data_IF_001904510444
#
_entry.id   IF_001904510444
#
_cell.length_a   1.000
_cell.length_b   1.000
_cell.length_c   1.000
_cell.angle_alpha   90.00
_cell.angle_beta   90.00
_cell.angle_gamma   90.00
#
_symmetry.space_group_name_H-M   'P 1'
#
loop_
_entity.id
_entity.type
_entity.pdbx_description
1 polymer ?
#
# COMPACT_ATOMS: atom_id res chain seq x y z
N UNK A 1 -6.42 -1.66 -27.19
CA UNK A 1 -6.89 -1.45 -25.92
C UNK A 1 -5.72 -0.68 -25.02
N UNK A 2 -6.44 0.30 -24.38
CA UNK A 2 -5.59 1.29 -23.48
C UNK A 2 -5.55 1.03 -22.38
N UNK A 3 -4.05 0.66 -22.19
CA UNK A 3 -4.08 0.46 -20.38
C UNK A 3 -3.55 1.84 -19.92
N UNK A 4 -4.14 1.63 -18.57
CA UNK A 4 -4.55 3.02 -17.54
C UNK A 4 -3.39 2.60 -16.72
N UNK A 5 -2.36 3.49 -16.78
CA UNK A 5 -1.64 3.55 -14.83
C UNK A 5 -1.28 4.37 -14.84
N UNK A 6 -1.13 4.79 -13.09
CA UNK A 6 -0.84 5.90 -12.63
C UNK A 6 0.10 5.60 -11.51
N UNK A 7 1.27 6.69 -11.24
CA UNK A 7 2.23 6.14 -10.18
C UNK A 7 2.16 7.49 -9.49
N UNK A 8 1.89 7.14 -8.36
CA UNK A 8 1.99 8.23 -6.79
C UNK A 8 3.50 7.90 -6.63
N UNK A 9 4.04 8.85 -5.95
CA UNK A 9 5.24 8.98 -4.77
C UNK A 9 5.18 10.13 -3.66
N UNK A 10 5.96 9.44 -2.57
CA UNK A 10 5.79 10.39 -1.45
C UNK A 10 6.54 10.29 -0.31
N UNK A 11 7.71 11.37 -0.18
CA UNK A 11 8.92 11.49 0.11
C UNK A 11 8.87 12.28 1.66
N UNK A 12 9.39 11.45 2.72
CA UNK A 12 8.92 12.85 3.76
C UNK A 12 10.08 11.88 4.71
N UNK A 13 10.45 13.04 5.76
CA UNK A 13 11.52 13.16 6.90
C UNK A 13 10.71 13.22 8.68
N UNK A 14 10.42 11.56 8.76
CA UNK A 14 9.51 11.32 10.13
C UNK A 14 10.75 11.25 11.09
N UNK A 15 9.89 12.43 12.19
CA UNK A 15 11.47 12.27 13.64
C UNK A 15 11.03 10.90 14.49
N UNK A 16 11.18 10.13 13.75
CA UNK A 16 10.85 9.00 14.63
C UNK A 16 12.02 7.80 14.21
N UNK A 17 12.28 6.64 14.78
CA UNK A 17 13.94 5.71 14.81
C UNK A 17 12.65 4.99 13.47
N UNK A 18 13.87 4.28 13.10
CA UNK A 18 13.30 3.74 11.89
C UNK A 18 12.71 2.37 11.82
N UNK A 19 13.12 1.81 13.83
CA UNK A 19 12.07 0.25 13.68
C UNK A 19 10.20 1.18 14.28
N UNK A 20 10.61 1.99 14.92
CA UNK A 20 8.92 2.25 14.89
C UNK A 20 8.67 2.69 13.96
N UNK A 21 8.83 3.31 12.89
CA UNK A 21 8.35 3.72 11.65
C UNK A 21 7.69 2.48 10.65
N UNK A 22 8.72 1.65 11.25
CA UNK A 22 8.94 0.08 10.20
C UNK A 22 7.78 -0.86 11.10
N UNK A 23 7.64 -0.64 12.23
CA UNK A 23 6.37 -1.61 12.52
C UNK A 23 5.07 -0.87 12.25
N UNK A 24 5.11 0.74 12.68
CA UNK A 24 4.04 1.18 12.22
C UNK A 24 3.30 0.81 10.79
N UNK A 25 4.07 0.91 10.12
CA UNK A 25 3.30 0.57 8.34
C UNK A 25 3.52 -0.57 8.30
N UNK A 26 4.09 -1.57 8.18
CA UNK A 26 4.01 -3.18 8.36
C UNK A 26 2.88 -3.60 9.04
N UNK A 27 2.17 -3.53 10.24
CA UNK A 27 1.25 -3.62 10.89
C UNK A 27 -0.11 -3.98 10.66
N UNK A 28 -0.35 -4.91 10.45
CA UNK A 28 -1.67 -5.66 9.67
C UNK A 28 -2.89 -5.82 10.78
N UNK A 29 -2.58 -5.83 12.20
CA UNK A 29 -3.45 -6.37 13.61
C UNK A 29 -3.35 -4.28 14.34
N UNK A 30 -3.13 -3.51 13.96
CA UNK A 30 -3.46 -1.92 14.14
C UNK A 30 -3.56 -1.08 13.22
N UNK A 31 -4.76 -1.76 12.63
CA UNK A 31 -5.39 -0.45 11.45
C UNK A 31 -6.32 0.57 11.37
N UNK A 32 -6.74 0.69 12.92
CA UNK A 32 -7.53 1.65 13.10
C UNK A 32 -7.15 2.57 13.07
N UNK A 33 -5.85 3.11 12.86
CA UNK A 33 -5.68 4.80 12.68
C UNK A 33 -6.08 5.03 10.52
N UNK A 34 -6.42 4.05 10.24
CA UNK A 34 -6.88 4.10 9.20
C UNK A 34 -8.86 4.10 8.89
N UNK A 35 -9.17 5.08 8.46
CA UNK A 35 -10.64 4.99 8.27
C UNK A 35 -11.64 4.35 7.32
N UNK A 36 -10.61 3.82 6.43
CA UNK A 36 -11.06 3.25 5.09
C UNK A 36 -11.38 1.78 4.89
N UNK A 37 -10.79 1.74 5.86
CA UNK A 37 -11.01 -0.18 6.50
C UNK A 37 -11.81 -0.14 7.40
N UNK A 38 -12.61 -1.51 7.39
CA UNK A 38 -13.53 -2.48 8.42
C UNK A 38 -12.41 -3.70 9.25
N UNK A 39 -11.64 -4.26 8.34
CA UNK A 39 -10.93 -5.07 8.76
C UNK A 39 -9.53 -5.65 7.70
N UNK A 40 -8.82 -6.15 8.01
CA UNK A 40 -8.06 -6.79 7.35
C UNK A 40 -7.82 -8.42 8.09
N UNK A 41 -7.84 -8.92 6.98
CA UNK A 41 -7.30 -10.58 7.00
C UNK A 41 -6.35 -11.23 6.50
N UNK A 42 -5.66 -11.98 7.13
CA UNK A 42 -3.99 -12.36 7.21
C UNK A 42 -4.58 -13.69 6.57
N UNK A 43 -4.39 -13.86 5.46
CA UNK A 43 -4.60 -15.15 5.15
C UNK A 43 -2.96 -15.76 5.16
N UNK A 44 -1.78 -15.71 5.47
CA UNK A 44 -0.63 -16.05 5.70
C UNK A 44 0.26 -15.11 5.85
N UNK A 45 1.53 -15.54 6.23
CA UNK A 45 2.70 -14.53 6.32
C UNK A 45 3.22 -13.63 5.13
N UNK A 46 2.77 -14.08 4.21
CA UNK A 46 2.94 -13.06 3.27
C UNK A 46 1.55 -12.50 2.35
N UNK A 47 0.61 -12.91 3.07
CA UNK A 47 -0.89 -12.27 2.01
C UNK A 47 -1.91 -12.03 3.23
N UNK A 48 -2.55 -11.12 2.74
CA UNK A 48 -3.48 -10.32 3.32
C UNK A 48 -4.24 -9.80 2.44
N UNK A 49 -5.40 -9.52 3.22
CA UNK A 49 -6.76 -8.81 2.68
C UNK A 49 -7.85 -7.91 2.97
N UNK A 50 -7.64 -6.56 2.45
CA UNK A 50 -8.21 -5.46 3.40
C UNK A 50 -9.58 -5.23 2.61
N UNK A 51 -10.71 -4.96 3.54
CA UNK A 51 -12.16 -5.20 3.54
C UNK A 51 -12.26 -3.63 3.62
N UNK A 52 -12.88 -2.76 2.86
CA UNK A 52 -13.34 -1.39 2.87
C UNK A 52 -14.67 -1.32 3.75
N UNK A 53 -15.28 -0.35 4.24
CA UNK A 53 -16.35 -0.11 4.84
C UNK A 53 -17.76 -0.76 4.05
N UNK A 54 -17.21 -0.63 2.93
CA UNK A 54 -18.42 -1.23 2.02
C UNK A 54 -18.67 -2.62 1.66
N UNK A 55 -17.39 -2.89 2.31
CA UNK A 55 -17.34 -4.75 2.19
C UNK A 55 -16.47 -5.03 0.71
N UNK A 56 -15.78 -3.95 0.26
CA UNK A 56 -15.02 -4.69 -0.95
C UNK A 56 -13.30 -5.07 -0.49
N UNK A 57 -13.20 -5.63 -1.35
CA UNK A 57 -12.13 -6.31 -1.08
C UNK A 57 -10.66 -6.37 -2.02
N UNK A 58 -9.41 -6.19 -1.04
CA UNK A 58 -8.58 -6.14 -2.17
C UNK A 58 -7.54 -6.93 -1.71
N UNK A 59 -6.40 -8.11 -2.49
CA UNK A 59 -5.88 -8.84 -1.94
C UNK A 59 -4.86 -8.57 -2.25
N UNK A 60 -3.35 -8.35 -0.98
CA UNK A 60 -2.14 -7.88 -0.88
C UNK A 60 -0.97 -9.02 -1.08
N UNK A 61 0.08 -9.12 -1.66
CA UNK A 61 0.74 -10.32 -1.90
C UNK A 61 2.35 -9.54 -1.18
N UNK A 62 2.87 -9.74 -0.28
CA UNK A 62 4.03 -9.06 0.24
C UNK A 62 5.17 -9.70 -0.79
N UNK A 63 5.86 -9.20 -1.38
CA UNK A 63 6.94 -9.59 -2.46
C UNK A 63 8.51 -9.21 -1.68
N UNK A 64 8.44 -8.44 -0.72
CA UNK A 64 10.02 -8.29 -0.47
C UNK A 64 9.71 -7.39 0.63
N UNK A 65 10.14 -7.94 2.17
CA UNK A 65 10.43 -7.70 3.41
C UNK A 65 11.57 -7.79 4.00
N UNK A 66 12.09 -6.69 3.82
CA UNK A 66 13.59 -6.25 4.26
C UNK A 66 13.69 -5.51 5.77
N UNK A 67 13.45 -6.12 6.93
CA UNK A 67 12.90 -4.99 8.06
C UNK A 67 14.05 -3.78 8.22
N UNK A 68 13.14 -2.96 8.59
CA UNK A 68 13.50 -1.10 8.58
C UNK A 68 14.33 -0.88 7.20
N UNK A 69 14.03 -1.62 5.87
CA UNK A 69 14.88 -1.19 5.03
C UNK A 69 13.93 -1.41 3.71
N UNK A 70 13.11 -2.02 3.32
CA UNK A 70 12.46 -2.21 2.12
C UNK A 70 11.28 -3.34 2.55
N UNK A 71 9.86 -2.70 1.81
CA UNK A 71 8.94 -3.38 2.05
C UNK A 71 7.72 -3.49 1.18
N UNK A 72 7.53 -4.33 0.06
CA UNK A 72 7.17 -4.31 -1.31
C UNK A 72 5.66 -5.26 -1.17
N UNK A 73 4.51 -5.04 -1.82
CA UNK A 73 3.69 -5.52 -1.85
C UNK A 73 2.82 -5.46 -3.22
N UNK A 74 2.01 -6.50 -3.73
CA UNK A 74 1.62 -6.32 -5.04
C UNK A 74 0.00 -6.38 -4.38
N UNK A 75 -0.94 -5.44 -5.73
CA UNK A 75 -2.04 -5.53 -4.66
C UNK A 75 -2.99 -5.61 -6.17
N UNK A 76 -4.10 -6.45 -5.64
CA UNK A 76 -5.51 -6.72 -6.77
C UNK A 76 -6.88 -6.72 -6.33
N UNK A 77 -7.61 -6.11 -6.85
CA UNK A 77 -9.20 -6.21 -6.54
C UNK A 77 -9.57 -6.45 -8.19
N UNK A 78 -10.63 -6.38 -8.14
CA UNK A 78 -11.71 -6.72 -9.57
C UNK A 78 -10.98 -5.85 -10.58
N UNK A 79 -11.43 -4.33 -10.37
CA UNK A 79 -11.00 -3.61 -11.10
C UNK A 79 -9.51 -2.92 -11.30
N UNK A 80 -8.52 -3.42 -10.40
CA UNK A 80 -6.95 -3.03 -10.53
C UNK A 80 -5.89 -3.51 -10.06
N UNK A 81 -5.02 -3.73 -10.89
CA UNK A 81 -3.36 -4.10 -10.01
C UNK A 81 -2.62 -3.24 -9.87
N UNK A 82 -1.79 -3.41 -9.01
CA UNK A 82 -0.48 -2.45 -8.66
C UNK A 82 0.18 -3.42 -8.01
N UNK A 83 1.46 -2.01 -7.64
CA UNK A 83 2.40 -2.84 -6.98
C UNK A 83 2.91 -1.51 -5.50
N UNK A 84 3.32 -1.64 -4.64
CA UNK A 84 3.68 -0.58 -3.88
C UNK A 84 5.13 -1.06 -3.25
N UNK A 85 5.83 0.11 -3.28
CA UNK A 85 7.21 -0.09 -2.53
C UNK A 85 7.02 1.15 -1.43
N UNK A 86 8.08 0.51 -0.51
CA UNK A 86 8.35 1.46 0.69
C UNK A 86 9.90 0.94 0.83
N UNK A 87 10.00 2.32 1.00
CA UNK A 87 12.19 1.98 1.18
C UNK A 87 12.19 3.05 2.42
N UNK A 88 13.45 2.55 3.90
CA UNK A 88 13.02 3.54 4.43
C UNK A 88 14.62 4.08 4.91
N UNK A 89 15.35 4.90 5.14
CA UNK A 89 16.90 4.65 5.64
C UNK A 89 16.80 5.49 7.03
N UNK A 90 16.98 4.83 7.92
CA UNK A 90 17.75 6.25 9.10
C UNK A 90 18.52 7.26 8.89
N UNK A 91 18.11 7.77 9.41
CA UNK A 91 19.08 9.31 9.77
C UNK A 91 19.40 10.30 10.90
N UNK A 92 20.14 10.14 11.49
CA UNK A 92 20.44 10.46 12.77
C UNK A 92 19.22 10.83 13.72
N UNK A 93 19.14 9.00 13.77
CA UNK A 93 17.64 8.64 14.99
C UNK A 93 16.05 9.08 14.32
N UNK A 94 16.35 9.95 12.92
CA UNK A 94 14.87 10.38 12.09
C UNK A 94 14.82 9.04 11.05
N UNK A 95 13.61 9.10 10.42
CA UNK A 95 13.39 8.44 8.73
C UNK A 95 13.18 9.02 7.76
N UNK A 96 13.95 8.62 7.12
CA UNK A 96 13.23 9.11 5.30
C UNK A 96 12.70 8.07 4.59
N UNK A 97 11.53 8.15 4.41
CA UNK A 97 10.61 7.25 3.39
C UNK A 97 10.72 8.11 2.39
N UNK A 98 10.26 6.76 0.97
CA UNK A 98 9.84 6.84 0.06
C UNK A 98 9.39 5.76 -0.66
N UNK A 99 8.11 6.14 -1.07
CA UNK A 99 6.62 5.40 -1.33
C UNK A 99 6.46 5.72 -2.04
N UNK A 100 6.22 4.66 -3.09
CA UNK A 100 5.73 4.75 -4.50
C UNK A 100 4.67 3.33 -4.79
N UNK A 101 3.82 4.13 -5.06
CA UNK A 101 2.28 3.16 -5.72
C UNK A 101 2.41 3.61 -7.03
N UNK A 102 2.01 2.10 -8.03
CA UNK A 102 1.68 2.14 -9.06
C UNK A 102 0.57 0.79 -9.46
N UNK A 103 -0.89 2.01 -10.33
CA UNK A 103 -1.66 1.19 -10.00
C UNK A 103 -2.10 0.84 -11.97
N UNK A 104 -2.24 -0.24 -12.16
CA UNK A 104 -3.16 -0.26 -13.58
C UNK A 104 -4.31 -0.68 -13.49
N UNK A 105 -5.62 -0.22 -14.58
CA UNK A 105 -6.86 -0.34 -14.18
C UNK A 105 -7.26 -1.74 -14.80
N UNK A 106 -7.65 -2.74 -14.81
CA UNK A 106 -7.76 -3.99 -15.27
C UNK A 106 -8.73 -3.81 -16.50
N UNK A 107 -9.88 -2.67 -16.74
CA UNK A 107 -10.91 -2.65 -17.63
C UNK A 107 -10.27 -1.31 -18.13
N UNK A 108 -10.84 -1.54 -19.63
CA UNK A 108 -10.59 -0.04 -20.36
C UNK A 108 -11.72 0.72 -19.80
N UNK A 109 -12.64 0.10 -19.80
CA UNK A 109 -14.34 0.75 -20.11
C UNK A 109 -14.51 1.22 -18.66
N UNK A 110 -13.76 1.12 -17.57
CA UNK A 110 -14.04 1.80 -16.26
C UNK A 110 -12.68 2.71 -16.23
N UNK A 111 -12.50 3.37 -17.37
CA UNK A 111 -11.42 4.84 -17.10
C UNK A 111 -12.14 5.64 -16.75
N UNK A 112 -13.40 6.03 -16.75
CA UNK A 112 -13.90 7.51 -15.86
C UNK A 112 -14.17 6.99 -14.32
N UNK A 113 -14.10 6.03 -14.14
CA UNK A 113 -13.91 5.79 -12.65
C UNK A 113 -12.77 5.46 -12.08
N UNK A 114 -11.62 5.14 -12.57
CA UNK A 114 -10.62 5.03 -12.24
C UNK A 114 -9.76 6.56 -11.66
N UNK A 115 -10.42 7.38 -12.28
CA UNK A 115 -10.09 8.91 -11.52
C UNK A 115 -10.44 8.60 -10.28
N UNK A 116 -11.67 8.31 -10.13
CA UNK A 116 -12.14 8.85 -9.06
C UNK A 116 -11.56 7.81 -7.88
N UNK A 117 -11.18 6.53 -7.77
CA UNK A 117 -10.27 5.75 -7.02
C UNK A 117 -9.01 6.37 -7.11
N UNK A 118 -8.23 6.70 -7.68
CA UNK A 118 -6.71 7.52 -7.83
C UNK A 118 -6.88 8.48 -6.47
N UNK A 119 -8.18 9.49 -7.10
CA UNK A 119 -8.11 10.59 -6.26
C UNK A 119 -8.61 10.51 -4.69
N UNK A 120 -8.82 9.18 -4.48
CA UNK A 120 -9.18 8.68 -2.75
C UNK A 120 -8.04 9.06 -1.81
#
# INVERSE_FOLDING_TARGET
MIEIMAISNIKALIPCDVKKVWDTVTSLDQYEWRSDLSKIEIINEKQFVEYTKDGFATTFTITVSEPCKRWEFDMENSNMKGHWTGIFIETDGQTEIDFTEEVTAKKFFMKPFVKGFLKK
#
